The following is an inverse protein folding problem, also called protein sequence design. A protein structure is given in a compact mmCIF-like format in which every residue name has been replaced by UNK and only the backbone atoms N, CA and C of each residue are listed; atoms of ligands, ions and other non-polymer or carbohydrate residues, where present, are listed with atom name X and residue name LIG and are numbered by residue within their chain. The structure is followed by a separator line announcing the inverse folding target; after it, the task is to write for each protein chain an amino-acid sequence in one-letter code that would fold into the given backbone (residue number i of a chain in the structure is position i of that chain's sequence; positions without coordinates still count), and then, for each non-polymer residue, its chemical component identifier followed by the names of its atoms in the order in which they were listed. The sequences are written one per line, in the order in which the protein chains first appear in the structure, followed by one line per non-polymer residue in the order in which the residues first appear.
data_IF_420875188260
#
_entry.id   IF_420875188260
#
_cell.length_a   1.000
_cell.length_b   1.000
_cell.length_c   1.000
_cell.angle_alpha   90.00
_cell.angle_beta   90.00
_cell.angle_gamma   90.00
#
_symmetry.space_group_name_H-M   'P 1'
#
loop_
_entity.id
_entity.type
_entity.pdbx_description
1 polymer ?
#
# COMPACT_ATOMS: atom_id res chain seq x y z
N UNK A 1 -4.55 -3.46 -30.40
CA UNK A 1 -5.39 -4.48 -30.02
C UNK A 1 -4.97 -4.76 -28.59
N UNK A 2 -4.40 -4.83 -27.68
CA UNK A 2 -3.94 -5.40 -26.28
C UNK A 2 -4.28 -4.69 -24.62
N UNK A 3 -5.79 -4.64 -24.45
CA UNK A 3 -5.92 -3.99 -22.95
C UNK A 3 -6.79 -4.83 -22.07
N UNK A 4 -6.66 -5.98 -23.10
CA UNK A 4 -7.89 -6.99 -22.12
C UNK A 4 -7.21 -7.90 -21.12
N UNK A 5 -6.00 -8.01 -21.04
CA UNK A 5 -5.12 -9.06 -20.29
C UNK A 5 -5.13 -8.37 -18.54
N UNK A 6 -4.70 -7.32 -18.35
CA UNK A 6 -4.80 -7.06 -16.94
C UNK A 6 -5.69 -7.35 -15.93
N UNK A 7 -7.12 -6.97 -17.01
CA UNK A 7 -8.51 -7.45 -15.90
C UNK A 7 -8.40 -8.57 -15.61
N UNK A 8 -8.36 -9.42 -16.85
CA UNK A 8 -9.02 -10.86 -16.84
C UNK A 8 -8.05 -11.57 -15.71
N UNK A 9 -6.82 -11.12 -15.55
CA UNK A 9 -5.70 -12.30 -14.77
C UNK A 9 -6.35 -11.88 -13.18
N UNK A 10 -6.59 -9.99 -12.90
CA UNK A 10 -7.11 -9.90 -11.70
C UNK A 10 -8.28 -10.29 -11.20
N UNK A 11 -9.43 -10.32 -12.36
CA UNK A 11 -10.92 -10.93 -12.47
C UNK A 11 -10.34 -12.87 -11.25
N UNK A 12 -9.57 -13.88 -12.43
CA UNK A 12 -9.09 -14.68 -11.94
C UNK A 12 -8.36 -14.96 -10.93
N UNK A 13 -7.58 -13.90 -10.29
CA UNK A 13 -6.85 -14.17 -8.75
C UNK A 13 -8.32 -13.55 -7.57
N UNK A 14 -9.10 -12.56 -8.06
CA UNK A 14 -10.00 -12.28 -7.12
C UNK A 14 -11.28 -13.39 -6.66
N UNK A 15 -11.65 -13.91 -7.97
CA UNK A 15 -12.26 -15.14 -7.78
C UNK A 15 -11.56 -16.27 -7.30
N UNK A 16 -10.79 -16.72 -7.76
CA UNK A 16 -10.04 -17.71 -6.95
C UNK A 16 -10.01 -17.07 -5.22
N UNK A 17 -9.43 -16.35 -4.87
CA UNK A 17 -9.56 -15.52 -3.59
C UNK A 17 -11.19 -15.61 -2.58
N UNK A 18 -11.71 -15.31 -3.30
CA UNK A 18 -13.23 -15.37 -2.55
C UNK A 18 -13.80 -17.21 -2.44
N UNK A 19 -12.73 -17.44 -3.68
CA UNK A 19 -13.39 -19.48 -3.32
C UNK A 19 -12.88 -20.14 -2.45
N UNK A 20 -12.20 -19.42 -1.64
CA UNK A 20 -11.60 -20.19 -0.57
C UNK A 20 -12.29 -20.35 0.44
N UNK A 21 -12.37 -21.56 0.98
CA UNK A 21 -13.65 -21.83 2.17
C UNK A 21 -13.14 -21.36 3.49
N UNK A 22 -12.08 -20.53 3.70
CA UNK A 22 -11.69 -19.65 5.01
C UNK A 22 -11.34 -18.23 4.21
N UNK A 23 -12.09 -17.95 3.45
CA UNK A 23 -12.05 -16.13 3.11
C UNK A 23 -13.34 -15.94 3.77
N UNK A 24 -12.92 -14.83 4.94
CA UNK A 24 -13.47 -14.16 5.91
C UNK A 24 -14.41 -13.06 5.38
N UNK A 25 -15.19 -13.49 4.74
CA UNK A 25 -16.55 -12.73 4.11
C UNK A 25 -16.90 -11.59 5.39
N UNK A 26 -17.57 -12.01 6.48
CA UNK A 26 -18.06 -10.90 7.63
C UNK A 26 -17.09 -9.99 8.02
N UNK A 27 -16.15 -10.46 8.18
CA UNK A 27 -14.81 -9.33 8.62
C UNK A 27 -14.57 -8.59 7.62
N UNK A 28 -14.15 -8.52 6.53
CA UNK A 28 -14.52 -7.75 5.08
C UNK A 28 -15.23 -7.16 4.99
N UNK A 29 -16.45 -7.49 4.92
CA UNK A 29 -17.61 -6.42 5.05
C UNK A 29 -17.80 -5.83 6.04
N UNK A 30 -18.04 -5.53 7.27
CA UNK A 30 -17.50 -4.99 8.46
C UNK A 30 -16.48 -4.07 8.42
N UNK A 31 -15.27 -4.00 7.74
CA UNK A 31 -14.78 -3.10 7.51
C UNK A 31 -15.23 -1.86 6.07
N UNK A 32 -15.82 -2.84 5.49
CA UNK A 32 -16.24 -2.51 4.17
C UNK A 32 -17.68 -1.15 4.43
N UNK A 33 -17.80 -1.75 5.54
CA UNK A 33 -19.34 -0.66 5.97
C UNK A 33 -20.39 -1.56 5.04
N UNK A 34 -20.47 -2.74 4.64
CA UNK A 34 -21.11 -3.92 4.49
C UNK A 34 -21.99 -4.70 5.15
N UNK A 35 -23.13 -4.43 5.30
CA UNK A 35 -24.22 -5.73 5.60
C UNK A 35 -23.59 -7.14 5.73
N UNK A 36 -23.26 -7.95 7.04
CA UNK A 36 -22.73 -8.93 7.12
C UNK A 36 -23.95 -10.14 6.46
N UNK A 37 -25.09 -9.69 6.51
CA UNK A 37 -26.16 -10.70 6.35
C UNK A 37 -26.19 -10.78 5.15
N UNK A 38 -25.69 -9.85 3.82
CA UNK A 38 -25.23 -9.93 2.67
C UNK A 38 -24.21 -10.26 2.07
N UNK A 39 -22.70 -10.29 2.66
CA UNK A 39 -21.36 -10.13 3.00
C UNK A 39 -21.05 -10.58 1.37
N UNK A 40 -21.50 -11.72 1.12
CA UNK A 40 -20.96 -12.77 0.26
C UNK A 40 -21.50 -12.08 -1.08
N UNK A 41 -22.45 -12.11 -1.30
CA UNK A 41 -23.39 -11.75 -2.39
C UNK A 41 -22.58 -9.79 -3.39
N UNK A 42 -22.36 -9.39 -1.93
CA UNK A 42 -21.80 -8.10 -2.01
C UNK A 42 -20.41 -7.80 -2.30
N UNK A 43 -19.80 -8.54 -2.00
CA UNK A 43 -18.14 -9.10 -2.09
C UNK A 43 -17.86 -9.45 -3.40
N UNK A 44 -18.74 -10.58 -4.00
CA UNK A 44 -18.54 -11.19 -5.64
C UNK A 44 -18.71 -10.11 -6.51
N UNK A 45 -19.94 -9.14 -5.89
CA UNK A 45 -20.25 -8.02 -7.20
C UNK A 45 -19.08 -7.02 -6.79
N UNK A 46 -18.70 -6.98 -8.10
CA UNK A 46 -17.13 -5.92 -8.37
C UNK A 46 -17.33 -5.02 -8.24
N UNK A 47 -18.41 -3.94 -8.66
CA UNK A 47 -18.79 -2.80 -9.14
C UNK A 47 -19.26 -2.23 -7.29
N UNK A 48 -19.54 -2.96 -6.48
CA UNK A 48 -20.58 -2.73 -5.17
C UNK A 48 -19.45 -2.84 -4.48
N UNK A 49 -18.26 -4.11 -4.86
CA UNK A 49 -17.19 -4.07 -3.91
C UNK A 49 -16.15 -2.98 -4.11
N UNK A 50 -16.26 -2.50 -5.00
CA UNK A 50 -15.26 -1.03 -5.78
C UNK A 50 -15.81 -0.08 -4.75
N UNK A 51 -16.91 0.39 -5.05
CA UNK A 51 -17.40 1.02 -4.33
C UNK A 51 -17.58 1.39 -2.67
N UNK A 52 -17.78 0.17 -1.92
CA UNK A 52 -17.28 -0.20 -0.90
C UNK A 52 -16.29 0.67 -0.51
N UNK A 53 -14.87 -0.52 -1.04
CA UNK A 53 -13.63 -0.13 -0.78
C UNK A 53 -13.47 1.43 -0.95
N UNK A 54 -13.51 2.49 -1.76
CA UNK A 54 -13.52 3.56 -2.32
C UNK A 54 -14.40 4.35 -1.25
N UNK A 55 -15.37 4.06 -0.66
CA UNK A 55 -15.66 4.94 0.21
C UNK A 55 -15.23 4.80 1.50
N UNK A 56 -14.49 3.34 1.90
CA UNK A 56 -14.12 2.48 3.25
C UNK A 56 -12.81 3.79 3.48
N UNK A 57 -11.77 3.31 2.40
CA UNK A 57 -10.69 3.91 2.10
C UNK A 57 -10.46 5.94 2.38
N UNK A 58 -11.65 6.60 1.99
CA UNK A 58 -11.77 7.59 2.05
C UNK A 58 -12.13 8.38 3.40
N UNK A 59 -13.05 6.92 3.70
CA UNK A 59 -13.88 6.93 5.44
C UNK A 59 -12.05 6.81 6.17
N UNK A 60 -10.97 6.06 5.86
CA UNK A 60 -10.06 5.71 6.44
C UNK A 60 -8.91 7.03 6.64
N UNK A 61 -9.17 7.45 5.31
CA UNK A 61 -7.84 8.42 5.32
C UNK A 61 -8.49 9.77 6.21
N UNK A 62 -9.61 10.50 5.70
CA UNK A 62 -10.23 10.92 6.73
C UNK A 62 -10.10 11.15 8.18
N UNK A 63 -10.42 9.91 8.24
CA UNK A 63 -10.38 9.25 10.20
C UNK A 63 -8.62 9.69 10.80
N UNK A 64 -7.30 8.62 9.38
CA UNK A 64 -6.24 9.38 10.09
C UNK A 64 -5.70 10.66 10.05
N UNK A 65 -6.15 11.56 9.34
CA UNK A 65 -5.77 12.89 9.01
C UNK A 65 -6.65 13.44 10.20
N UNK A 66 -7.59 13.32 11.05
CA UNK A 66 -8.54 13.38 12.01
C UNK A 66 -7.60 13.33 13.15
N UNK A 67 -6.95 12.03 13.45
CA UNK A 67 -5.87 11.16 14.70
C UNK A 67 -4.99 12.20 14.26
N UNK A 68 -4.44 11.98 13.43
CA UNK A 68 -2.50 12.63 13.48
C UNK A 68 -2.98 14.41 13.30
N UNK A 69 -3.93 14.58 13.24
CA UNK A 69 -4.26 16.62 13.57
C UNK A 69 -4.21 16.34 15.09
N UNK A 70 -4.54 15.31 16.02
CA UNK A 70 -5.07 14.91 17.26
C UNK A 70 -6.29 15.43 17.59
N UNK A 71 -7.19 15.06 16.38
CA UNK A 71 -8.92 14.94 16.82
C UNK A 71 -9.30 13.67 17.07
N UNK A 72 -10.53 13.95 17.54
CA UNK A 72 -10.84 12.39 17.93
C UNK A 72 -11.73 12.15 16.53
N UNK A 73 -11.63 10.90 15.73
CA UNK A 73 -12.47 10.80 14.28
C UNK A 73 -13.49 10.31 14.55
N UNK A 74 -14.45 10.66 13.83
CA UNK A 74 -15.67 10.68 13.41
C UNK A 74 -16.17 9.09 12.83
N UNK A 75 -15.61 8.91 12.00
CA UNK A 75 -16.07 7.60 11.55
C UNK A 75 -15.94 6.55 11.95
N UNK A 76 -17.01 5.37 11.77
CA UNK A 76 -16.78 4.20 12.93
C UNK A 76 -15.59 3.52 12.49
N UNK A 77 -15.17 3.40 11.04
CA UNK A 77 -13.69 2.60 11.01
C UNK A 77 -12.48 2.80 12.20
N UNK A 78 -12.50 4.40 12.35
CA UNK A 78 -11.76 4.53 13.83
C UNK A 78 -12.00 3.77 14.85
N UNK A 79 -12.78 3.19 14.76
CA UNK A 79 -13.21 2.35 16.51
C UNK A 79 -13.07 0.42 15.97
N UNK A 80 -12.12 0.56 15.04
CA UNK A 80 -11.62 -0.76 14.65
C UNK A 80 -10.23 -0.81 15.24
N UNK A 81 -10.03 -1.68 16.15
CA UNK A 81 -8.72 -2.19 17.06
C UNK A 81 -7.59 -2.34 16.36
N UNK A 82 -7.75 -2.81 15.33
CA UNK A 82 -6.46 -2.67 13.85
C UNK A 82 -6.82 -1.07 13.88
N UNK A 83 -6.85 0.16 13.97
CA UNK A 83 -7.31 1.19 13.62
C UNK A 83 -5.61 2.16 13.88
N UNK A 84 -4.74 2.62 13.33
CA UNK A 84 -4.90 2.86 11.67
C UNK A 84 -3.92 1.88 11.18
N UNK A 85 -3.17 1.29 11.55
CA UNK A 85 -2.23 0.47 10.48
C UNK A 85 -2.32 -0.86 9.91
N UNK A 86 -3.36 -1.52 10.67
CA UNK A 86 -3.95 -2.38 10.23
C UNK A 86 -4.92 -2.52 9.17
N UNK A 87 -5.83 -1.67 9.92
CA UNK A 87 -6.86 -1.30 9.06
C UNK A 87 -6.09 -0.92 7.21
N UNK A 88 -5.44 0.35 7.56
CA UNK A 88 -4.55 0.65 6.29
C UNK A 88 -4.35 -0.79 5.58
N UNK A 89 -3.80 -1.37 5.71
CA UNK A 89 -2.90 -2.77 5.49
C UNK A 89 -3.85 -3.31 4.38
N UNK A 90 -5.26 -3.57 5.44
CA UNK A 90 -6.69 -4.29 4.67
C UNK A 90 -6.91 -3.65 3.53
N UNK A 91 -6.81 -2.29 3.25
CA UNK A 91 -7.82 -1.64 2.78
C UNK A 91 -6.46 -1.53 1.19
N UNK A 92 -5.21 -1.37 1.32
CA UNK A 92 -4.66 -1.71 0.42
C UNK A 92 -5.10 -2.91 -0.16
N UNK A 93 -4.75 -4.03 0.61
CA UNK A 93 -4.79 -5.75 0.17
C UNK A 93 -6.73 -5.67 -0.89
N UNK A 94 -7.58 -4.88 -0.11
CA UNK A 94 -8.33 -5.10 -0.46
C UNK A 94 -8.79 -3.81 -2.12
N UNK A 95 -7.85 -2.89 -2.30
CA UNK A 95 -7.69 -2.25 -3.29
C UNK A 95 -7.06 -2.89 -4.11
N UNK A 96 -6.03 -3.55 -4.65
CA UNK A 96 -5.62 -4.59 -5.01
C UNK A 96 -6.53 -5.73 -5.27
N UNK A 97 -7.11 -5.96 -4.37
CA UNK A 97 -8.30 -7.21 -4.86
C UNK A 97 -9.73 -7.01 -5.83
N UNK A 98 -10.10 -5.49 -5.70
CA UNK A 98 -10.93 -5.20 -6.31
C UNK A 98 -10.79 -4.27 -7.55
N UNK A 99 -9.27 -3.97 -7.90
CA UNK A 99 -8.84 -3.02 -9.09
C UNK A 99 -9.37 -1.39 -8.55
N UNK A 100 -9.23 -1.40 -7.42
CA UNK A 100 -9.15 0.78 -6.96
C UNK A 100 -7.98 0.77 -7.22
N UNK A 101 -7.06 0.36 -7.72
CA UNK A 101 -5.66 0.58 -7.46
C UNK A 101 -5.03 2.08 -7.79
N UNK A 102 -5.72 2.96 -7.86
CA UNK A 102 -5.67 4.68 -7.78
C UNK A 102 -5.56 4.64 -6.64
N UNK A 103 -6.37 4.39 -5.34
CA UNK A 103 -6.39 4.55 -3.57
C UNK A 103 -5.17 3.75 -2.77
N UNK A 104 -4.22 2.82 -3.81
CA UNK A 104 -3.33 2.05 -3.05
C UNK A 104 -1.94 3.17 -2.53
N UNK A 105 -1.25 4.34 -3.55
CA UNK A 105 -0.29 5.15 -3.45
C UNK A 105 -0.60 5.85 -2.10
N UNK A 106 -1.98 6.50 -1.91
CA UNK A 106 -2.37 6.91 -0.33
C UNK A 106 -2.45 6.41 0.81
N UNK A 107 -2.95 5.28 0.60
CA UNK A 107 -2.73 4.31 1.66
C UNK A 107 -1.96 3.92 1.86
N UNK A 108 -0.93 3.26 1.20
CA UNK A 108 0.38 2.63 1.13
C UNK A 108 1.24 3.47 1.85
N UNK A 109 1.36 4.72 1.46
CA UNK A 109 2.14 5.82 2.03
C UNK A 109 1.72 5.73 3.34
N UNK A 110 0.45 5.92 3.53
CA UNK A 110 0.56 6.22 5.47
C UNK A 110 0.43 4.50 6.21
N UNK A 111 0.64 3.54 5.82
CA UNK A 111 0.77 2.46 5.83
C UNK A 111 2.20 2.44 6.50
N UNK A 112 3.40 3.10 5.36
CA UNK A 112 4.54 2.86 5.53
C UNK A 112 5.42 4.06 6.49
N UNK A 113 4.86 4.87 6.53
CA UNK A 113 4.76 6.12 7.60
C UNK A 113 4.53 5.21 9.15
N UNK A 114 3.81 4.60 9.39
CA UNK A 114 3.47 3.69 10.81
C UNK A 114 4.22 2.99 11.04
N UNK A 115 4.61 2.41 9.81
CA UNK A 115 5.50 1.09 10.08
C UNK A 115 7.27 1.69 10.50
N UNK A 116 7.50 2.73 9.65
CA UNK A 116 8.80 3.82 9.87
C UNK A 116 8.48 4.35 11.29
N UNK A 117 7.78 5.55 11.80
CA UNK A 117 7.32 5.41 13.10
C UNK A 117 7.68 4.18 14.29
N UNK A 118 6.96 3.03 13.93
CA UNK A 118 7.19 1.74 14.90
C UNK A 118 8.61 1.14 14.91
N UNK A 119 9.31 1.29 14.01
CA UNK A 119 10.95 1.17 13.60
C UNK A 119 10.95 -0.09 12.98
N UNK A 120 9.40 -0.58 12.14
CA UNK A 120 9.59 -1.63 11.50
C UNK A 120 9.95 -1.27 9.42
N UNK A 121 11.81 -1.09 9.97
CA UNK A 121 11.98 -0.55 8.58
C UNK A 121 11.75 -1.29 6.89
N UNK A 122 12.06 -2.76 7.29
CA UNK A 122 11.27 -3.75 6.24
C UNK A 122 10.29 -3.45 5.87
N UNK A 123 9.34 -3.03 6.58
CA UNK A 123 7.86 -3.16 6.19
C UNK A 123 7.56 -1.60 5.75
N UNK A 124 8.21 -0.68 6.13
CA UNK A 124 7.64 0.89 5.89
C UNK A 124 8.51 0.66 3.88
N UNK A 125 9.95 -0.27 4.14
CA UNK A 125 10.31 0.04 3.02
C UNK A 125 9.37 -1.14 1.28
N UNK A 126 8.57 -1.65 2.09
CA UNK A 126 7.73 -2.85 1.31
C UNK A 126 6.65 -2.13 1.07
N UNK A 127 6.01 -1.33 1.75
CA UNK A 127 4.80 -0.35 1.79
C UNK A 127 5.54 0.67 0.44
N UNK A 128 6.64 0.95 0.62
CA UNK A 128 7.00 2.48 -0.08
C UNK A 128 7.34 1.56 -1.84
N UNK A 129 7.82 0.59 -1.74
CA UNK A 129 8.01 -0.13 -3.16
C UNK A 129 6.48 -0.37 -3.49
N UNK A 130 5.46 -0.64 -2.83
CA UNK A 130 4.28 -0.67 -3.76
C UNK A 130 3.22 0.36 -4.06
N UNK A 131 3.86 1.59 -3.19
CA UNK A 131 3.55 3.26 -3.92
C UNK A 131 4.05 3.41 -5.12
N UNK A 132 5.59 3.22 -5.24
CA UNK A 132 6.16 3.60 -6.26
C UNK A 132 5.58 2.70 -7.64
N UNK A 133 5.26 1.68 -7.47
CA UNK A 133 4.39 0.22 -8.05
C UNK A 133 3.14 0.67 -8.57
N UNK A 134 2.42 1.31 -8.17
CA UNK A 134 0.80 1.57 -7.78
C UNK A 134 0.72 3.01 -8.25
N UNK A 135 1.40 4.19 -8.64
CA UNK A 135 1.87 5.49 -8.93
C UNK A 135 1.13 5.97 -10.31
N UNK A 136 0.14 6.59 -10.68
CA UNK A 136 0.18 6.85 -12.11
C UNK A 136 0.92 8.47 -12.11
N UNK A 137 1.60 8.72 -12.95
CA UNK A 137 2.58 9.63 -13.01
C UNK A 137 1.23 10.88 -13.41
N UNK A 138 1.64 11.85 -13.23
CA UNK A 138 0.77 12.61 -13.26
C UNK A 138 -0.38 13.10 -12.32
N UNK A 139 -0.69 12.05 -11.99
CA UNK A 139 -1.89 11.82 -10.56
C UNK A 139 -1.41 11.65 -8.89
N UNK A 140 -0.31 11.04 -9.15
CA UNK A 140 0.03 10.34 -7.59
C UNK A 140 1.18 10.97 -7.64
N UNK A 141 2.01 11.77 -8.07
CA UNK A 141 2.93 12.87 -8.02
C UNK A 141 3.88 12.93 -6.28
N UNK A 142 2.89 13.30 -6.14
CA UNK A 142 2.65 14.06 -4.10
C UNK A 142 3.11 12.90 -3.60
N UNK A 143 2.27 11.35 -3.39
CA UNK A 143 2.65 10.64 -3.42
C UNK A 143 3.61 9.56 -3.54
N UNK A 144 4.33 9.64 -4.73
CA UNK A 144 5.53 8.83 -5.07
C UNK A 144 6.42 9.64 -4.60
N UNK A 145 6.52 11.00 -5.02
CA UNK A 145 7.97 12.05 -4.15
C UNK A 145 8.19 11.75 -2.31
N UNK A 146 7.12 11.61 -1.44
CA UNK A 146 6.74 11.44 -0.54
C UNK A 146 6.84 10.40 0.30
N UNK A 147 6.83 9.08 -0.98
CA UNK A 147 7.29 7.69 -0.58
C UNK A 147 9.14 7.78 -0.42
N UNK A 148 9.80 8.40 -1.69
CA UNK A 148 11.32 8.72 -2.09
C UNK A 148 11.52 9.56 -0.88
N UNK A 149 11.17 10.75 -0.19
CA UNK A 149 11.77 11.15 1.17
C UNK A 149 11.56 10.64 2.23
N UNK A 150 10.46 8.97 2.24
CA UNK A 150 10.57 8.39 3.30
C UNK A 150 11.70 7.43 3.61
N UNK A 151 11.68 6.98 2.16
CA UNK A 151 13.07 5.86 1.81
C UNK A 151 14.42 6.72 2.36
N UNK A 152 14.79 7.57 1.87
CA UNK A 152 16.14 8.27 2.27
C UNK A 152 15.79 7.77 4.05
N UNK A 153 14.69 8.22 4.60
CA UNK A 153 15.04 7.97 6.46
C UNK A 153 14.31 6.58 6.70
N UNK A 154 14.08 5.56 5.90
CA UNK A 154 14.26 4.45 6.52
C UNK A 154 16.19 3.44 6.07
N UNK A 155 16.84 4.21 4.92
CA UNK A 155 18.15 4.01 4.27
C UNK A 155 18.65 4.36 5.64
N UNK A 156 18.97 5.95 5.89
CA UNK A 156 19.83 6.56 6.95
C UNK A 156 19.40 5.64 8.07
N UNK A 157 18.32 4.77 8.84
CA UNK A 157 18.13 4.15 10.39
C UNK A 157 18.73 2.98 9.93
N UNK A 158 18.27 2.91 8.82
CA UNK A 158 19.10 0.91 8.47
C UNK A 158 20.62 0.59 7.80
N UNK A 159 21.07 2.36 8.23
CA UNK A 159 22.59 2.17 7.71
C UNK A 159 22.71 2.09 6.23
N UNK A 160 22.43 2.70 5.36
CA UNK A 160 22.44 2.71 4.02
C UNK A 160 22.44 4.01 3.58
N UNK A 161 23.55 4.01 4.16
CA UNK A 161 24.18 5.66 4.21
C UNK A 161 24.13 6.18 2.26
N UNK A 162 25.21 5.55 1.19
CA UNK A 162 25.84 5.68 0.29
C UNK A 162 24.18 5.63 -0.80
N UNK A 163 23.08 4.37 -0.64
CA UNK A 163 22.14 4.65 -1.12
C UNK A 163 21.14 5.84 -0.50
N UNK A 164 20.85 6.03 1.04
CA UNK A 164 19.84 6.89 0.90
C UNK A 164 20.45 8.63 -0.03
N UNK A 165 22.32 8.82 0.20
CA UNK A 165 22.58 10.15 -0.56
C UNK A 165 22.62 9.75 -1.61
N UNK A 166 22.05 9.42 -2.55
CA UNK A 166 21.81 9.14 -3.67
C UNK A 166 20.57 9.36 -4.17
N UNK A 167 19.64 8.93 -3.49
CA UNK A 167 18.25 9.27 -3.38
C UNK A 167 18.01 10.99 -3.02
N UNK A 168 18.55 11.42 -1.95
CA UNK A 168 18.86 12.79 -1.14
C UNK A 168 18.88 13.64 -2.17
N UNK A 169 19.96 13.66 -3.12
CA UNK A 169 20.55 14.11 -4.30
C UNK A 169 19.67 14.41 -5.21
N UNK A 170 19.05 13.26 -5.64
CA UNK A 170 18.08 13.60 -6.59
C UNK A 170 16.88 13.73 -6.41
N UNK A 171 15.88 14.04 -4.89
CA UNK A 171 15.06 14.84 -4.18
C UNK A 171 15.56 16.27 -4.02
N UNK A 172 16.71 16.86 -4.60
CA UNK A 172 17.07 18.15 -4.05
C UNK A 172 17.78 18.64 -5.69
N UNK A 173 17.82 17.34 -6.21
CA UNK A 173 17.92 18.26 -7.88
C UNK A 173 16.06 18.42 -8.64
N UNK A 174 15.30 18.08 -8.06
CA UNK A 174 14.19 18.33 -8.16
C UNK A 174 13.28 19.32 -7.54
N UNK A 175 14.46 20.05 -6.47
CA UNK A 175 13.60 21.08 -5.74
C UNK A 175 12.78 20.20 -4.48
N UNK A 176 12.52 18.84 -4.43
CA UNK A 176 11.68 18.12 -3.23
C UNK A 176 12.06 18.57 -1.80
N UNK A 177 11.44 18.76 -0.67
CA UNK A 177 11.78 18.55 0.73
C UNK A 177 12.24 17.02 1.13
N UNK A 178 13.34 17.14 1.64
CA UNK A 178 13.97 15.91 2.17
C UNK A 178 12.63 14.78 3.05
N UNK A 179 12.28 16.08 3.86
CA UNK A 179 10.94 15.90 5.01
C UNK A 179 9.66 15.66 4.49
N UNK A 180 9.40 15.80 3.03
CA UNK A 180 8.03 15.98 2.69
C UNK A 180 7.27 14.84 2.97
N UNK A 181 7.92 13.39 3.08
CA UNK A 181 7.11 12.04 3.90
C UNK A 181 6.11 12.85 5.47
N UNK A 182 6.99 13.71 6.17
CA UNK A 182 6.11 14.59 7.56
C UNK A 182 4.52 14.81 7.21
N UNK A 183 4.59 15.15 5.64
CA UNK A 183 3.18 15.67 5.75
C UNK A 183 1.86 14.67 5.19
N UNK A 184 1.08 14.76 6.38
CA UNK A 184 -0.19 13.98 5.87
C UNK A 184 -0.77 13.63 4.63
N UNK A 185 -1.57 14.71 4.50
CA UNK A 185 -1.58 14.85 2.41
C UNK A 185 -0.59 15.39 2.10
N UNK A 186 0.68 15.09 1.42
CA UNK A 186 1.67 15.57 0.37
C UNK A 186 1.04 16.49 -0.15
N UNK A 187 1.44 17.86 -0.68
CA UNK A 187 1.49 18.70 -2.03
C UNK A 187 2.27 19.17 -2.46
N UNK A 188 2.51 19.02 -3.91
CA UNK A 188 3.43 19.61 -4.90
C UNK A 188 2.81 20.75 -4.94
N UNK A 189 4.24 21.89 -4.90
CA UNK A 189 4.06 23.37 -4.66
C UNK A 189 3.69 23.85 -6.71
N UNK A 190 4.14 23.04 -7.27
CA UNK A 190 4.17 23.14 -8.94
C UNK A 190 4.13 22.24 -10.00
N UNK A 191 3.55 21.99 -11.01
CA UNK A 191 3.51 20.30 -12.30
C UNK A 191 4.85 20.63 -12.65
N UNK A 192 5.56 21.19 -12.36
CA UNK A 192 7.15 20.95 -12.49
C UNK A 192 7.83 19.75 -12.41
N UNK A 193 6.93 19.48 -10.63
CA UNK A 193 7.38 18.13 -10.30
C UNK A 193 6.83 17.05 -10.15
N UNK A 194 6.20 17.12 -11.59
CA UNK A 194 5.83 15.52 -11.87
C UNK A 194 6.48 14.62 -11.64
N UNK A 195 5.93 13.37 -11.55
CA UNK A 195 6.96 12.25 -10.95
C UNK A 195 7.13 11.89 -12.22
N UNK A 196 8.71 11.25 -12.58
CA UNK A 196 9.38 10.58 -13.76
C UNK A 196 9.46 9.15 -13.63
N UNK A 197 9.42 8.89 -12.38
CA UNK A 197 9.75 7.36 -11.87
C UNK A 197 10.86 7.07 -10.91
N UNK A 198 11.45 8.25 -10.19
CA UNK A 198 11.93 8.49 -9.41
C UNK A 198 14.06 8.42 -9.68
N UNK A 199 14.75 8.43 -9.25
CA UNK A 199 15.84 8.03 -8.28
C UNK A 199 16.87 7.08 -9.21
N UNK A 200 15.73 6.08 -9.36
CA UNK A 200 15.96 4.16 -9.70
C UNK A 200 15.85 4.16 -11.18
N UNK A 201 15.38 5.04 -12.13
CA UNK A 201 14.94 5.29 -13.32
C UNK A 201 16.12 5.99 -13.82
N UNK A 202 17.78 5.76 -13.85
CA UNK A 202 18.43 6.53 -14.92
C UNK A 202 19.76 5.99 -14.12
N UNK A 203 20.34 4.94 -13.92
CA UNK A 203 21.42 4.53 -15.43
C UNK A 203 20.93 3.60 -16.46
N UNK A 204 19.50 3.09 -16.71
CA UNK A 204 19.04 2.59 -17.11
C UNK A 204 17.88 3.67 -18.24
N UNK A 205 18.10 3.98 -19.89
CA UNK A 205 17.36 4.82 -20.46
C UNK A 205 15.88 3.63 -20.75
N UNK A 206 14.60 4.50 -20.95
CA UNK A 206 13.56 3.61 -20.83
C UNK A 206 13.99 1.74 -20.77
N UNK A 207 13.91 0.97 -20.45
CA UNK A 207 13.84 -0.63 -20.59
C UNK A 207 13.23 -0.75 -21.70
N UNK A 208 13.96 -1.16 -22.76
CA UNK A 208 13.41 -1.55 -24.39
C UNK A 208 13.78 -3.25 -24.07
N UNK A 209 13.85 -3.37 -23.23
CA UNK A 209 13.45 -4.97 -23.51
C UNK A 209 12.73 -5.51 -22.06
N UNK A 210 10.96 -4.69 -22.26
CA UNK A 210 9.78 -5.35 -21.80
C UNK A 210 9.57 -6.73 -20.87
N UNK A 211 10.55 -6.27 -19.74
CA UNK A 211 10.44 -7.61 -18.73
C UNK A 211 10.34 -6.73 -17.38
N UNK A 212 8.99 -6.42 -17.02
CA UNK A 212 8.48 -6.36 -15.59
C UNK A 212 8.83 -7.67 -14.71
N UNK A 213 8.98 -7.47 -13.31
CA UNK A 213 8.35 -8.43 -12.53
C UNK A 213 7.14 -8.92 -12.93
N UNK A 214 6.90 -10.26 -13.03
CA UNK A 214 5.41 -10.72 -13.36
C UNK A 214 4.86 -10.73 -12.22
N UNK A 215 3.35 -10.76 -12.12
CA UNK A 215 2.15 -10.96 -10.94
C UNK A 215 2.66 -12.21 -10.14
N UNK A 216 3.31 -13.23 -10.65
CA UNK A 216 3.81 -14.55 -10.62
C UNK A 216 4.62 -14.50 -9.82
N UNK A 217 5.65 -13.79 -9.49
CA UNK A 217 6.80 -13.33 -9.11
C UNK A 217 6.47 -12.92 -7.77
N UNK A 218 6.03 -12.02 -7.78
CA UNK A 218 5.68 -11.24 -6.62
C UNK A 218 4.44 -12.15 -5.78
N UNK A 219 3.71 -12.80 -6.40
CA UNK A 219 2.85 -13.76 -5.59
C UNK A 219 3.40 -14.80 -5.20
N UNK A 220 4.28 -15.37 -5.46
CA UNK A 220 5.60 -16.27 -4.96
C UNK A 220 6.30 -15.93 -4.10
N UNK A 221 6.46 -14.49 -3.96
CA UNK A 221 7.28 -13.90 -2.87
C UNK A 221 6.40 -13.82 -1.37
N UNK A 222 5.06 -13.67 -2.12
CA UNK A 222 4.32 -12.88 -0.79
C UNK A 222 3.70 -14.36 -0.41
N UNK A 223 3.62 -15.61 -1.08
CA UNK A 223 3.79 -16.66 -0.63
C UNK A 223 4.48 -17.14 0.24
N UNK A 224 5.89 -17.14 -0.34
CA UNK A 224 7.14 -17.30 0.74
C UNK A 224 7.02 -16.71 2.05
N UNK A 225 6.57 -15.42 1.72
CA UNK A 225 6.83 -14.58 3.02
C UNK A 225 5.63 -15.17 4.21
N UNK A 226 4.20 -15.74 3.80
CA UNK A 226 3.42 -15.93 4.67
C UNK A 226 3.54 -16.87 4.87
N UNK A 227 4.32 -18.25 3.95
CA UNK A 227 4.82 -19.29 4.71
C UNK A 227 5.75 -19.67 5.74
N UNK A 228 6.95 -18.29 5.84
CA UNK A 228 7.51 -17.90 7.03
C UNK A 228 7.15 -17.77 8.31
N UNK A 229 6.12 -16.68 8.48
CA UNK A 229 5.29 -16.19 8.83
C UNK A 229 4.36 -17.29 9.90
N UNK A 230 3.69 -18.48 9.07
CA UNK A 230 3.23 -19.83 9.77
C UNK A 230 3.98 -20.52 10.31
N UNK A 231 5.32 -20.54 9.78
CA UNK A 231 6.25 -21.68 10.66
C UNK A 231 6.48 -20.57 11.79
N UNK A 232 7.12 -19.64 11.60
CA UNK A 232 7.30 -19.19 13.19
C UNK A 232 6.34 -19.11 13.92
N UNK A 233 4.89 -18.60 13.63
CA UNK A 233 3.93 -18.99 14.83
C UNK A 233 3.65 -20.29 15.33
N UNK A 234 4.36 -21.61 14.59
CA UNK A 234 3.98 -22.67 14.96
C UNK A 234 5.14 -22.80 15.93
N UNK A 235 6.20 -22.90 15.49
CA UNK A 235 7.32 -22.82 16.86
C UNK A 235 7.26 -22.10 18.21
N UNK A 236 6.25 -20.88 17.94
CA UNK A 236 6.06 -19.85 19.04
C UNK A 236 4.61 -20.95 19.90
N UNK A 237 4.19 -21.44 19.34
CA UNK A 237 3.04 -22.60 20.22
C UNK A 237 3.61 -23.72 20.43
N UNK A 238 4.45 -24.40 19.73
CA UNK A 238 5.40 -25.62 20.06
C UNK A 238 6.34 -25.51 21.18
N UNK A 239 6.73 -24.02 21.29
CA UNK A 239 7.55 -23.76 22.86
C UNK A 239 7.27 -23.26 23.90
N UNK A 240 5.64 -22.97 23.79
CA UNK A 240 5.17 -22.58 24.79
C UNK A 240 4.37 -23.96 26.06
N UNK A 241 4.60 -25.31 24.98
CA UNK A 241 4.03 -26.35 25.41
C UNK A 241 4.80 -26.77 26.74
N UNK A 242 5.88 -26.48 27.80
CA UNK A 242 6.23 -26.87 28.63
C UNK A 242 5.73 -26.49 30.26
#
# INVERSE_FOLDING_TARGET
MSDEQPSTALSASRDSALSRPDFPFARVARRLGIDPAGAELALRDEGRARTAVEEAAQAYLEADDDRRAGRTPASPIALDPDFPTGVGMALVGAAVLWDARHLVPRIALRVAKDHYESGDDELAASYIALVQESVDPGQDDASAWAAQSLLVAVLQRSGSAAAADEIARDLAAHDVPIDLWRDDDPSLPDDSLAWHGGAFVGGIPPRRDERSLSTEDVQDYLATLLAETRRGQQAEEDGGSR
#
